data_IF_628837624384
#
_entry.id   IF_628837624384
#
_cell.length_a   1.000
_cell.length_b   1.000
_cell.length_c   1.000
_cell.angle_alpha   90.00
_cell.angle_beta   90.00
_cell.angle_gamma   90.00
#
_symmetry.space_group_name_H-M   'P 1'
#
loop_
_entity.id
_entity.type
_entity.pdbx_description
1 polymer ?
#
# COMPACT_ATOMS: atom_id res chain seq x y z
N UNK A 1 -0.11 23.97 -9.96
CA UNK A 1 -1.31 23.09 -9.88
C UNK A 1 -1.11 21.95 -9.48
N UNK A 2 -1.82 21.26 -8.10
CA UNK A 2 -1.60 19.86 -7.53
C UNK A 2 -1.65 19.06 -8.71
N UNK A 3 -0.99 17.77 -8.46
CA UNK A 3 -0.95 17.16 -9.71
C UNK A 3 -2.88 15.97 -9.65
N UNK A 4 -3.08 16.03 -8.28
CA UNK A 4 -4.49 15.29 -7.94
C UNK A 4 -5.52 16.33 -8.84
N UNK A 5 -5.39 17.50 -8.40
CA UNK A 5 -6.22 18.56 -9.15
C UNK A 5 -6.37 18.43 -10.38
N UNK A 6 -5.06 18.46 -11.41
CA UNK A 6 -5.22 18.73 -12.34
C UNK A 6 -5.78 17.06 -13.44
N UNK A 7 -5.64 16.17 -12.63
CA UNK A 7 -5.97 14.48 -12.65
C UNK A 7 -7.06 14.71 -12.69
N UNK A 8 -8.10 14.49 -11.57
CA UNK A 8 -9.69 15.23 -11.69
C UNK A 8 -10.25 16.03 -12.33
N UNK A 9 -9.66 17.17 -13.21
CA UNK A 9 -10.40 18.06 -13.41
C UNK A 9 -11.09 17.58 -15.27
N UNK A 10 -9.88 16.29 -15.43
CA UNK A 10 -10.23 16.26 -16.76
C UNK A 10 -11.28 14.60 -16.94
N UNK A 11 -11.69 14.19 -15.30
CA UNK A 11 -12.39 13.35 -15.49
C UNK A 11 -14.12 13.34 -15.65
N UNK A 12 -15.02 13.17 -15.42
CA UNK A 12 -16.25 12.87 -15.30
C UNK A 12 -16.24 12.33 -13.64
N UNK A 13 -16.63 13.16 -12.65
CA UNK A 13 -17.08 12.70 -11.86
C UNK A 13 -18.51 11.71 -11.92
N UNK A 14 -18.68 10.37 -11.10
CA UNK A 14 -19.81 9.93 -10.73
C UNK A 14 -19.69 8.75 -9.47
N UNK A 15 -20.54 9.34 -8.91
CA UNK A 15 -21.47 8.37 -7.86
C UNK A 15 -21.13 6.53 -7.70
N UNK A 16 -21.01 5.93 -6.90
CA UNK A 16 -20.78 4.67 -6.13
C UNK A 16 -21.85 3.87 -7.42
N UNK A 17 -22.95 4.28 -8.24
CA UNK A 17 -23.76 3.57 -9.03
C UNK A 17 -23.54 4.01 -10.19
N UNK A 18 -22.69 4.86 -10.71
CA UNK A 18 -22.38 5.32 -12.14
C UNK A 18 -23.01 6.41 -12.70
N UNK A 19 -23.88 6.81 -11.61
CA UNK A 19 -24.55 8.24 -11.86
C UNK A 19 -23.48 9.39 -11.86
N UNK A 20 -23.67 10.37 -12.95
CA UNK A 20 -22.85 11.34 -13.00
C UNK A 20 -23.07 12.60 -11.64
N UNK A 21 -21.96 13.32 -11.33
CA UNK A 21 -22.33 14.02 -10.27
C UNK A 21 -21.99 15.53 -11.35
N UNK A 22 -23.17 15.88 -11.38
CA UNK A 22 -22.71 16.72 -12.48
C UNK A 22 -22.10 18.61 -11.69
N UNK A 23 -21.64 19.25 -12.61
CA UNK A 23 -21.13 20.49 -11.74
C UNK A 23 -21.47 21.37 -10.86
N UNK A 24 -22.45 21.96 -11.35
CA UNK A 24 -24.03 22.43 -9.99
C UNK A 24 -24.19 22.10 -9.05
N UNK A 25 -24.47 20.73 -8.80
CA UNK A 25 -24.99 19.92 -7.74
C UNK A 25 -23.94 19.93 -6.87
N UNK A 26 -24.61 19.90 -5.40
CA UNK A 26 -24.30 20.19 -4.03
C UNK A 26 -23.03 19.32 -3.90
N UNK A 27 -23.49 17.75 -4.32
CA UNK A 27 -21.95 16.86 -4.24
C UNK A 27 -20.86 16.79 -5.02
N UNK A 28 -20.76 17.74 -6.19
CA UNK A 28 -19.75 18.40 -6.57
C UNK A 28 -18.86 19.18 -6.40
N UNK A 29 -19.85 20.61 -5.81
CA UNK A 29 -19.17 21.86 -4.91
C UNK A 29 -18.57 21.62 -3.79
N UNK A 30 -19.34 20.33 -3.14
CA UNK A 30 -18.51 19.97 -1.99
C UNK A 30 -17.35 18.93 -1.67
N UNK A 31 -17.16 18.36 -2.97
CA UNK A 31 -16.24 17.19 -3.31
C UNK A 31 -15.07 18.64 -4.09
N UNK A 32 -15.32 19.31 -5.17
CA UNK A 32 -14.44 19.79 -5.24
C UNK A 32 -14.00 21.00 -4.53
N UNK A 33 -14.11 21.78 -3.68
CA UNK A 33 -13.85 22.63 -2.50
C UNK A 33 -13.07 21.41 -1.19
N UNK A 34 -13.57 20.16 -0.82
CA UNK A 34 -12.56 19.23 -0.05
C UNK A 34 -11.56 18.83 -0.67
N UNK A 35 -11.36 18.70 -1.72
CA UNK A 35 -10.42 18.67 -2.96
C UNK A 35 -8.86 19.92 -2.66
N UNK A 36 -9.91 20.88 -3.35
CA UNK A 36 -9.28 21.92 -2.80
C UNK A 36 -8.12 22.62 -1.53
N UNK A 37 -9.07 22.08 -0.48
CA UNK A 37 -8.62 22.01 1.02
C UNK A 37 -7.73 20.79 1.13
N UNK A 38 -7.93 19.58 0.97
CA UNK A 38 -7.23 18.23 1.03
C UNK A 38 -5.77 18.84 0.54
N UNK A 39 -5.59 18.52 -0.55
CA UNK A 39 -4.68 19.19 -1.29
C UNK A 39 -3.72 20.16 -0.73
N UNK A 40 -3.79 21.09 0.10
CA UNK A 40 -3.23 22.00 0.53
C UNK A 40 -2.67 21.43 1.84
N UNK A 41 -3.13 20.74 2.60
CA UNK A 41 -3.62 20.41 3.72
C UNK A 41 -1.87 19.21 3.93
N UNK A 42 -1.24 19.59 5.16
CA UNK A 42 0.32 18.86 5.22
C UNK A 42 0.63 17.76 5.96
N UNK A 43 0.11 17.43 6.54
CA UNK A 43 -0.34 15.92 7.36
C UNK A 43 -0.75 14.78 7.10
N UNK A 44 -0.33 14.87 5.16
CA UNK A 44 -0.76 13.51 5.13
C UNK A 44 0.20 13.30 3.76
N UNK A 45 0.24 12.35 3.27
CA UNK A 45 0.74 11.81 1.44
C UNK A 45 -0.25 10.83 1.02
N UNK A 46 -0.52 11.73 -0.02
CA UNK A 46 -1.55 11.23 -1.29
C UNK A 46 -0.54 10.08 -2.15
N UNK A 47 -1.28 9.08 -2.37
CA UNK A 47 -1.24 7.95 -2.77
C UNK A 47 -1.32 7.46 -4.13
N UNK A 48 -1.33 6.72 -5.21
CA UNK A 48 -1.56 6.72 -6.68
C UNK A 48 -1.26 5.19 -6.64
N UNK A 49 -2.40 4.32 -6.83
CA UNK A 49 -2.00 2.55 -6.84
C UNK A 49 -2.64 2.22 -8.97
N UNK A 50 -2.13 2.35 -9.78
CA UNK A 50 -2.38 1.73 -11.01
C UNK A 50 -2.46 0.46 -10.89
N UNK A 51 -3.80 -0.64 -11.07
CA UNK A 51 -3.81 -2.37 -11.20
C UNK A 51 -4.69 -2.11 -12.60
N UNK A 52 -4.37 -3.60 -12.89
CA UNK A 52 -5.09 -3.95 -14.35
C UNK A 52 -6.00 -5.08 -14.03
N UNK A 53 -6.05 -5.40 -12.99
CA UNK A 53 -6.55 -7.01 -12.87
C UNK A 53 -7.95 -7.01 -12.29
N UNK A 54 -8.54 -7.50 -13.10
CA UNK A 54 -9.76 -8.02 -12.92
C UNK A 54 -9.94 -9.01 -12.02
N UNK A 55 -8.63 -9.85 -12.08
CA UNK A 55 -8.37 -11.57 -10.96
C UNK A 55 -8.10 -10.83 -9.94
N UNK A 56 -7.52 -9.56 -9.17
CA UNK A 56 -7.24 -9.78 -7.88
C UNK A 56 -8.65 -8.72 -7.22
N UNK A 57 -9.31 -8.77 -7.92
CA UNK A 57 -10.96 -8.21 -7.03
C UNK A 57 -11.92 -8.88 -7.24
N UNK A 58 -11.78 -10.06 -8.16
CA UNK A 58 -13.47 -10.88 -8.49
C UNK A 58 -14.42 -10.18 -8.73
N UNK A 59 -14.02 -9.08 -9.44
CA UNK A 59 -15.39 -8.15 -10.21
C UNK A 59 -14.98 -7.96 -10.89
N UNK A 60 -16.10 -7.93 -11.93
CA UNK A 60 -15.75 -6.90 -13.15
C UNK A 60 -16.01 -5.46 -13.12
N UNK A 61 -14.54 -5.18 -13.41
CA UNK A 61 -14.21 -3.32 -13.31
C UNK A 61 -15.62 -2.20 -13.98
N UNK A 62 -15.77 -2.96 -15.00
CA UNK A 62 -16.41 -2.39 -15.71
C UNK A 62 -18.23 -2.24 -15.29
N UNK A 63 -18.54 -3.38 -14.37
CA UNK A 63 -19.98 -3.24 -13.36
C UNK A 63 -19.18 -2.19 -12.59
N UNK A 64 -19.46 -0.86 -12.51
CA UNK A 64 -19.59 0.02 -11.73
C UNK A 64 -19.80 -0.15 -10.14
N UNK A 65 -21.06 0.02 -10.04
CA UNK A 65 -21.95 -0.78 -8.62
C UNK A 65 -21.85 -1.67 -7.98
N UNK A 66 -21.14 -2.63 -8.27
CA UNK A 66 -20.50 -3.82 -8.03
C UNK A 66 -19.19 -3.65 -7.32
N UNK A 67 -18.18 -3.37 -8.25
CA UNK A 67 -16.39 -2.94 -8.24
C UNK A 67 -16.84 -1.57 -6.77
N UNK A 68 -17.53 -1.06 -7.05
CA UNK A 68 -17.16 0.17 -5.98
C UNK A 68 -18.00 -0.43 -4.23
N UNK A 69 -19.31 -1.00 -4.83
CA UNK A 69 -19.12 -1.77 -3.84
C UNK A 69 -18.46 -2.52 -2.93
N UNK A 70 -17.51 -3.33 -3.58
CA UNK A 70 -16.53 -3.87 -2.96
C UNK A 70 -15.10 -2.93 -2.54
N UNK A 71 -14.91 -1.86 -3.46
CA UNK A 71 -13.57 -1.01 -3.38
C UNK A 71 -13.85 -0.11 -1.67
N UNK A 72 -15.25 0.40 -2.03
CA UNK A 72 -15.71 0.98 -0.88
C UNK A 72 -15.71 0.71 0.38
N UNK A 73 -16.17 -0.51 0.34
CA UNK A 73 -16.29 -1.64 1.78
C UNK A 73 -15.35 -2.25 2.22
N UNK A 74 -14.28 -3.22 1.14
CA UNK A 74 -13.39 -3.51 1.90
C UNK A 74 -12.13 -3.29 1.44
N UNK A 75 -11.78 -1.59 0.51
CA UNK A 75 -10.80 -1.69 0.06
C UNK A 75 -9.85 -2.15 -0.76
N UNK A 76 -8.65 -1.86 -1.19
CA UNK A 76 -7.59 -2.58 -2.07
C UNK A 76 -7.34 -4.05 -1.35
N UNK A 77 -7.31 -4.98 -1.70
CA UNK A 77 -6.69 -6.30 -1.59
C UNK A 77 -5.58 -6.63 -1.22
N UNK A 78 -4.71 -6.51 -0.22
CA UNK A 78 -3.63 -7.68 -0.18
C UNK A 78 -3.77 -9.25 -0.25
N UNK A 79 -3.31 -9.50 -1.12
CA UNK A 79 -3.47 -11.57 -0.35
C UNK A 79 -4.06 -11.58 0.75
N UNK A 80 -4.14 -11.24 1.85
CA UNK A 80 -4.43 -11.07 2.88
C UNK A 80 -6.21 -11.31 3.02
N UNK A 81 -7.03 -10.40 2.48
CA UNK A 81 -7.74 -10.95 2.42
C UNK A 81 -8.84 -11.82 1.34
N UNK A 82 -7.57 -12.90 0.35
CA UNK A 82 -8.41 -13.56 -0.36
C UNK A 82 -8.62 -15.03 0.82
N UNK A 83 -9.72 -15.48 0.52
CA UNK A 83 -9.72 -17.08 1.22
C UNK A 83 -8.53 -18.13 1.01
N UNK A 84 -7.94 -17.88 0.13
CA UNK A 84 -6.99 -19.11 -0.65
C UNK A 84 -5.58 -18.49 0.13
N UNK A 85 -5.61 -17.36 0.27
CA UNK A 85 -4.05 -17.04 0.62
C UNK A 85 -2.97 -18.11 1.60
N UNK A 86 -1.84 -18.55 0.79
CA UNK A 86 -1.39 -18.92 1.41
C UNK A 86 0.29 -18.14 1.98
N UNK A 87 -0.40 -17.31 2.65
CA UNK A 87 0.21 -16.42 3.77
C UNK A 87 1.14 -17.17 4.80
N UNK A 88 1.75 -17.36 4.46
CA UNK A 88 2.77 -18.28 5.16
C UNK A 88 3.27 -17.73 6.78
N UNK A 89 3.04 -16.12 6.74
CA UNK A 89 3.35 -15.35 8.12
C UNK A 89 1.99 -14.36 8.29
N UNK A 90 1.77 -14.18 9.39
CA UNK A 90 0.82 -13.18 9.42
C UNK A 90 1.69 -11.90 9.51
N UNK A 91 0.53 -10.82 9.83
CA UNK A 91 1.22 -9.45 9.41
C UNK A 91 2.08 -8.85 10.85
N UNK A 92 1.85 -9.22 11.70
CA UNK A 92 2.31 -9.53 12.86
C UNK A 92 3.18 -10.09 13.45
N UNK A 93 3.63 -11.06 12.66
CA UNK A 93 4.70 -12.06 13.01
C UNK A 93 5.92 -11.14 13.10
N UNK A 94 6.79 -11.96 14.16
CA UNK A 94 8.40 -11.54 13.73
C UNK A 94 8.97 -12.33 14.79
N UNK A 95 8.72 -13.72 14.24
CA UNK A 95 9.46 -14.89 14.70
C UNK A 95 11.00 -15.22 13.90
N UNK A 96 11.65 -15.98 13.97
CA UNK A 96 12.84 -16.26 13.60
C UNK A 96 12.71 -17.18 12.82
N UNK A 97 11.71 -17.87 12.09
CA UNK A 97 11.73 -18.46 11.05
C UNK A 97 11.35 -17.60 9.78
N UNK A 98 10.14 -16.42 10.28
CA UNK A 98 10.37 -15.21 9.67
C UNK A 98 11.40 -14.91 8.77
N UNK A 99 12.32 -14.62 9.67
CA UNK A 99 13.85 -14.00 9.27
C UNK A 99 14.59 -14.77 8.06
N UNK A 100 14.55 -16.15 8.67
CA UNK A 100 14.88 -17.32 8.17
C UNK A 100 14.65 -17.01 6.72
N UNK A 101 13.47 -17.50 6.31
CA UNK A 101 12.52 -17.18 5.15
C UNK A 101 12.63 -15.63 4.44
N UNK A 102 13.07 -14.78 5.10
CA UNK A 102 13.53 -13.41 4.75
C UNK A 102 14.98 -13.40 4.00
N UNK A 103 16.04 -14.38 4.79
CA UNK A 103 17.32 -14.41 4.26
C UNK A 103 17.36 -14.71 3.00
N UNK A 104 16.63 -16.38 2.85
CA UNK A 104 16.87 -17.06 1.92
C UNK A 104 15.52 -16.45 0.51
N UNK A 105 15.22 -16.06 0.51
CA UNK A 105 14.62 -15.17 -0.93
C UNK A 105 15.31 -14.46 -0.77
N UNK A 106 15.75 -13.62 -0.22
CA UNK A 106 16.76 -12.28 -0.70
C UNK A 106 18.18 -12.88 -1.09
N UNK A 107 18.54 -14.23 -0.65
CA UNK A 107 19.90 -14.89 -1.23
C UNK A 107 19.15 -15.25 -2.59
N UNK A 108 18.34 -16.02 -2.60
CA UNK A 108 17.55 -16.60 -3.80
C UNK A 108 17.77 -15.18 -4.77
N UNK A 109 17.34 -14.51 -4.94
CA UNK A 109 16.63 -12.90 -5.47
C UNK A 109 17.89 -12.28 -5.99
N UNK A 110 18.67 -11.75 -4.66
CA UNK A 110 20.01 -11.20 -5.13
C UNK A 110 21.13 -12.01 -6.36
N UNK A 111 21.21 -13.17 -5.96
CA UNK A 111 21.93 -14.18 -6.90
C UNK A 111 21.22 -14.47 -8.26
N UNK A 112 20.42 -13.77 -8.79
CA UNK A 112 19.76 -14.35 -9.93
C UNK A 112 19.07 -15.06 -10.44
N UNK A 113 18.66 -16.29 -9.66
CA UNK A 113 18.26 -17.38 -9.85
C UNK A 113 17.18 -17.77 -10.58
N UNK A 114 16.10 -17.03 -10.28
CA UNK A 114 14.38 -16.71 -11.00
C UNK A 114 13.73 -15.77 -11.55
N UNK A 115 14.53 -15.05 -12.18
CA UNK A 115 14.01 -13.80 -13.08
C UNK A 115 13.85 -14.23 -14.54
N UNK A 116 12.40 -14.33 -14.61
CA UNK A 116 11.93 -14.34 -16.05
C UNK A 116 12.17 -12.86 -17.13
N UNK A 117 12.37 -11.95 -16.47
CA UNK A 117 12.68 -10.30 -17.56
C UNK A 117 14.11 -10.08 -17.52
N UNK A 118 14.35 -9.35 -18.90
CA UNK A 118 15.56 -8.54 -18.88
C UNK A 118 15.66 -7.83 -18.09
N UNK A 119 14.65 -6.82 -17.74
CA UNK A 119 14.81 -5.55 -17.29
C UNK A 119 14.12 -5.54 -15.90
N UNK A 120 14.06 -6.28 -14.93
CA UNK A 120 14.54 -7.25 -13.97
C UNK A 120 15.68 -7.61 -13.34
N UNK A 121 16.42 -8.63 -14.40
CA UNK A 121 17.66 -8.80 -13.81
C UNK A 121 18.66 -7.29 -13.72
N UNK A 122 18.41 -6.71 -15.32
CA UNK A 122 19.06 -5.43 -15.05
C UNK A 122 18.85 -4.60 -13.95
N UNK A 123 17.90 -4.60 -13.60
CA UNK A 123 17.50 -3.26 -12.08
C UNK A 123 18.16 -4.13 -10.79
N UNK A 124 18.27 -5.38 -10.59
CA UNK A 124 19.17 -6.27 -9.95
C UNK A 124 20.24 -6.17 -9.70
N UNK A 125 20.60 -6.70 -10.74
CA UNK A 125 22.62 -6.11 -11.13
C UNK A 125 22.60 -4.77 -10.90
N UNK A 126 21.97 -3.63 -11.08
CA UNK A 126 22.24 -2.23 -11.30
C UNK A 126 22.14 -2.15 -9.50
N UNK A 127 20.97 -2.53 -8.76
CA UNK A 127 21.20 -2.73 -7.22
C UNK A 127 22.37 -3.20 -6.60
N UNK A 128 22.78 -4.61 -7.14
CA UNK A 128 23.73 -4.86 -6.46
C UNK A 128 25.28 -4.60 -6.41
N UNK A 129 25.31 -3.95 -7.72
CA UNK A 129 26.65 -2.95 -8.03
C UNK A 129 26.67 -1.83 -7.20
N UNK A 130 25.12 -1.19 -6.51
CA UNK A 130 25.00 0.14 -5.98
C UNK A 130 25.10 -0.11 -4.35
N UNK A 131 25.18 -1.42 -4.19
CA UNK A 131 24.39 -2.20 -2.56
C UNK A 131 25.81 -3.65 -2.48
N UNK A 132 26.85 -3.03 -2.84
CA UNK A 132 27.74 -4.29 -2.42
C UNK A 132 28.03 -4.95 -1.49
N UNK A 133 28.26 -4.45 -0.35
CA UNK A 133 28.15 -4.78 0.80
C UNK A 133 26.74 -5.41 1.15
N UNK A 134 26.07 -5.14 1.02
CA UNK A 134 24.63 -5.66 1.25
C UNK A 134 24.75 -7.11 0.17
N UNK A 135 24.84 -6.74 -1.13
CA UNK A 135 24.54 -8.07 -1.58
C UNK A 135 25.30 -8.94 -1.06
N UNK A 136 26.89 -8.91 -1.01
CA UNK A 136 27.68 -10.07 -0.30
C UNK A 136 26.98 -10.58 0.77
N UNK A 137 26.82 -9.84 2.00
CA UNK A 137 26.15 -10.10 3.09
C UNK A 137 24.64 -11.63 2.88
N UNK A 138 24.05 -11.00 1.97
CA UNK A 138 23.07 -12.02 1.30
C UNK A 138 23.03 -12.79 0.52
N UNK A 139 24.25 -12.63 -0.44
CA UNK A 139 24.31 -13.94 -1.52
C UNK A 139 25.31 -14.67 -1.15
N UNK A 140 25.99 -14.86 0.22
CA UNK A 140 26.79 -16.18 1.25
C UNK A 140 25.97 -16.71 2.33
N UNK A 141 25.11 -18.17 1.52
CA UNK A 141 24.44 -18.25 2.46
C UNK A 141 24.68 -18.45 4.14
N UNK A 142 26.28 -18.67 4.10
CA UNK A 142 26.75 -19.02 5.31
C UNK A 142 26.42 -18.36 6.74
N UNK A 143 26.03 -16.88 6.05
CA UNK A 143 25.67 -15.43 6.78
C UNK A 143 24.64 -15.76 7.75
N UNK A 144 23.45 -16.39 6.80
CA UNK A 144 22.17 -17.06 7.74
C UNK A 144 21.98 -17.05 9.23
N UNK A 145 23.31 -17.69 9.71
CA UNK A 145 23.51 -17.95 11.16
C UNK A 145 23.62 -16.70 11.78
N UNK A 146 24.59 -15.49 11.16
CA UNK A 146 24.94 -14.49 11.52
C UNK A 146 23.83 -13.07 11.71
N UNK A 147 23.03 -13.54 10.55
CA UNK A 147 21.83 -12.60 10.36
C UNK A 147 20.88 -13.07 11.59
N UNK A 148 20.32 -14.38 11.69
CA UNK A 148 19.58 -14.61 12.34
C UNK A 148 19.85 -14.49 14.11
N UNK A 149 20.98 -14.51 14.62
CA UNK A 149 21.73 -14.05 15.52
C UNK A 149 21.99 -12.31 16.19
N UNK A 150 22.27 -11.63 14.94
CA UNK A 150 21.52 -10.17 14.79
C UNK A 150 20.13 -9.88 15.33
N UNK A 151 19.29 -10.76 14.72
CA UNK A 151 18.13 -10.33 14.96
C UNK A 151 17.12 -11.49 16.24
N UNK A 152 17.75 -11.94 16.89
CA UNK A 152 17.73 -12.65 18.26
C UNK A 152 17.28 -11.60 19.32
N UNK A 153 18.55 -10.35 18.87
CA UNK A 153 19.47 -9.80 19.95
C UNK A 153 18.29 -8.49 19.97
N UNK A 154 17.13 -8.27 19.26
CA UNK A 154 16.25 -7.46 19.05
C UNK A 154 14.92 -7.20 19.62
N UNK A 155 14.20 -6.40 20.23
CA UNK A 155 13.42 -6.40 20.89
C UNK A 155 12.37 -6.16 19.97
N UNK A 156 11.12 -6.35 20.25
CA UNK A 156 9.84 -6.66 19.12
C UNK A 156 9.64 -5.42 18.43
N UNK A 157 9.91 -3.96 18.51
CA UNK A 157 9.86 -3.02 17.94
C UNK A 157 10.89 -3.27 16.79
N UNK A 158 11.81 -3.09 17.31
CA UNK A 158 12.96 -3.19 16.05
C UNK A 158 13.24 -4.59 15.22
N UNK A 159 12.51 -5.59 15.64
CA UNK A 159 12.31 -6.98 15.14
C UNK A 159 11.17 -6.42 13.49
N UNK A 160 9.74 -5.98 14.48
CA UNK A 160 9.13 -5.51 13.10
C UNK A 160 9.67 -4.24 12.18
N UNK A 161 10.11 -3.36 12.64
CA UNK A 161 11.07 -2.61 11.87
C UNK A 161 11.62 -3.34 10.90
N UNK A 162 13.00 -4.25 11.39
CA UNK A 162 13.59 -5.25 10.46
C UNK A 162 12.75 -6.02 9.55
N UNK A 163 11.98 -6.32 9.86
CA UNK A 163 10.66 -7.22 8.95
C UNK A 163 10.36 -6.09 7.95
N UNK A 164 9.91 -5.22 7.91
CA UNK A 164 8.88 -3.86 7.26
C UNK A 164 9.91 -3.75 6.51
N UNK A 165 11.43 -3.50 7.04
CA UNK A 165 12.26 -2.93 5.66
C UNK A 165 12.68 -4.45 4.68
N UNK A 166 12.94 -5.05 5.25
CA UNK A 166 13.52 -6.54 4.63
C UNK A 166 11.94 -7.11 3.40
N UNK A 167 10.88 -6.94 3.99
CA UNK A 167 9.49 -7.52 3.07
C UNK A 167 9.38 -6.09 2.02
N UNK A 168 10.28 -5.48 2.15
CA UNK A 168 9.48 -4.29 1.32
C UNK A 168 10.50 -4.31 0.07
N UNK A 169 11.36 -4.25 0.34
CA UNK A 169 13.06 -5.03 -0.65
C UNK A 169 12.39 -5.98 -1.22
N UNK A 170 11.84 -7.07 -1.04
CA UNK A 170 11.47 -8.60 -1.28
C UNK A 170 10.31 -8.32 -2.31
N UNK A 171 9.14 -7.34 -1.69
CA UNK A 171 8.10 -7.09 -2.52
C UNK A 171 8.72 -6.30 -3.76
N UNK A 172 9.56 -5.20 -3.89
CA UNK A 172 10.16 -4.67 -4.79
C UNK A 172 10.76 -5.17 -6.16
N UNK A 173 12.11 -5.92 -5.55
CA UNK A 173 12.43 -7.00 -6.21
C UNK A 173 11.92 -8.56 -6.61
N UNK A 174 10.91 -8.30 -6.40
CA UNK A 174 10.44 -9.86 -7.41
C UNK A 174 8.81 -9.86 -6.82
N UNK A 175 8.55 -10.15 -8.21
CA UNK A 175 6.59 -10.78 -8.78
C UNK A 175 6.30 -12.55 -7.84
N UNK A 176 7.68 -12.81 -7.84
CA UNK A 176 7.52 -14.08 -7.35
C UNK A 176 7.01 -14.53 -6.16
N UNK A 177 6.63 -13.20 -4.67
CA UNK A 177 6.59 -13.31 -3.74
C UNK A 177 5.00 -12.70 -3.77
N UNK A 178 4.18 -12.64 -4.68
CA UNK A 178 2.72 -12.04 -4.78
C UNK A 178 2.01 -12.73 -4.29
N UNK A 179 2.22 -14.33 -4.19
CA UNK A 179 1.19 -14.71 -2.88
C UNK A 179 1.67 -14.51 -1.63
N UNK A 180 2.96 -14.17 -1.26
CA UNK A 180 2.81 -14.17 0.18
C UNK A 180 3.09 -12.69 0.83
N UNK A 181 3.26 -12.16 -0.57
CA UNK A 181 3.77 -10.14 -0.03
C UNK A 181 1.74 -9.83 0.73
N UNK A 182 2.10 -9.03 1.82
CA UNK A 182 1.11 -8.23 2.42
C UNK A 182 1.26 -7.08 2.34
N UNK A 183 2.26 -6.83 1.31
CA UNK A 183 2.40 -5.38 0.89
C UNK A 183 1.82 -5.07 -0.42
N UNK A 184 1.37 -3.62 -0.30
CA UNK A 184 0.38 -2.81 -1.56
C UNK A 184 1.60 -1.90 -2.13
N UNK A 185 2.09 -2.03 -3.25
CA UNK A 185 2.81 -1.02 -3.98
C UNK A 185 1.63 0.21 -4.04
N UNK A 186 2.02 1.30 -3.93
CA UNK A 186 1.61 2.31 -4.62
C UNK A 186 2.87 3.54 -5.02
N UNK A 187 2.56 4.63 -5.59
CA UNK A 187 3.60 5.47 -5.65
C UNK A 187 3.12 6.96 -5.31
N UNK A 188 3.39 7.99 -4.90
CA UNK A 188 3.70 9.28 -4.71
C UNK A 188 3.27 10.16 -6.04
N UNK A 189 3.62 9.46 -6.97
CA UNK A 189 3.58 10.26 -8.03
C UNK A 189 2.30 9.60 -9.10
N UNK A 190 1.58 10.26 -9.69
CA UNK A 190 0.66 9.60 -10.85
C UNK A 190 0.84 8.86 -12.04
N UNK A 191 2.31 9.51 -13.11
CA UNK A 191 2.90 9.30 -13.90
C UNK A 191 3.16 7.48 -13.70
N UNK A 192 3.26 7.22 -12.17
CA UNK A 192 3.76 5.79 -12.22
C UNK A 192 2.66 4.77 -12.16
N UNK A 193 1.55 5.50 -11.25
CA UNK A 193 0.22 4.90 -11.43
C UNK A 193 -0.37 4.69 -12.93
N UNK A 194 0.07 5.39 -13.81
CA UNK A 194 -0.85 5.19 -15.30
C UNK A 194 0.29 4.16 -15.62
N UNK A 195 1.32 4.28 -15.73
CA UNK A 195 2.27 3.37 -16.34
C UNK A 195 1.71 1.75 -16.14
N UNK A 196 1.71 0.99 -14.70
CA UNK A 196 1.26 -0.06 -14.30
C UNK A 196 -0.25 -0.08 -14.46
N UNK A 197 -1.04 1.16 -14.83
CA UNK A 197 -2.54 0.81 -15.19
C UNK A 197 -3.03 0.10 -15.88
N UNK A 198 -2.30 -0.11 -17.03
CA UNK A 198 -2.84 -0.13 -18.56
C UNK A 198 -4.46 -0.38 -19.06
N UNK A 199 -4.99 -0.76 -18.77
CA UNK A 199 -6.58 -0.45 -19.55
C UNK A 199 -7.12 -0.63 -18.05
N UNK A 200 -6.59 -0.68 -16.88
CA UNK A 200 -7.44 -0.68 -15.32
C UNK A 200 -7.98 0.53 -14.74
N UNK A 201 -7.52 0.41 -13.97
CA UNK A 201 -7.97 1.81 -12.73
C UNK A 201 -6.90 2.23 -12.08
N UNK A 202 -6.86 3.36 -11.57
CA UNK A 202 -6.05 4.58 -10.57
C UNK A 202 -7.06 4.64 -9.70
N UNK A 203 -5.96 3.94 -8.13
CA UNK A 203 -6.93 4.30 -6.83
C UNK A 203 -5.83 5.49 -6.57
N UNK A 204 -7.16 6.60 -5.84
CA UNK A 204 -6.17 7.16 -5.29
C UNK A 204 -6.26 6.91 -3.71
N UNK A 205 -5.55 7.51 -2.56
CA UNK A 205 -5.37 7.29 -1.47
C UNK A 205 -4.87 7.85 -0.68
N UNK A 206 -4.46 7.80 0.78
CA UNK A 206 -3.96 8.55 1.31
C UNK A 206 -3.29 8.12 2.60
N UNK A 207 -1.98 8.37 3.07
CA UNK A 207 -1.62 7.92 4.51
C UNK A 207 -1.75 9.11 5.24
N UNK A 208 -2.14 9.10 6.66
CA UNK A 208 -2.12 10.23 7.27
C UNK A 208 -0.14 10.47 7.92
N UNK A 209 0.02 11.50 8.54
CA UNK A 209 1.37 11.52 8.70
C UNK A 209 1.35 11.69 9.85
N UNK A 210 0.84 11.17 11.04
CA UNK A 210 1.01 11.26 12.19
C UNK A 210 1.35 9.95 12.63
N UNK A 211 2.14 9.61 13.90
CA UNK A 211 2.71 8.68 14.18
C UNK A 211 1.93 7.46 14.43
N UNK A 212 1.00 7.71 15.53
CA UNK A 212 -0.55 6.97 15.64
C UNK A 212 -0.99 6.20 14.35
N UNK A 213 -1.29 6.85 13.37
CA UNK A 213 -1.53 6.52 12.14
C UNK A 213 -0.52 5.22 11.50
N UNK A 214 1.02 5.69 11.61
CA UNK A 214 2.07 4.66 10.85
C UNK A 214 1.80 3.42 12.15
N UNK A 215 1.66 3.45 12.91
CA UNK A 215 1.26 2.08 13.89
C UNK A 215 0.38 1.45 12.75
N UNK A 216 -0.51 1.82 12.42
CA UNK A 216 -1.58 1.47 11.96
C UNK A 216 -1.42 1.12 10.06
N UNK A 217 -1.81 2.18 9.77
CA UNK A 217 -1.17 1.96 8.28
C UNK A 217 -0.06 1.76 7.80
N UNK A 218 1.10 0.91 8.19
CA UNK A 218 2.42 0.89 8.05
C UNK A 218 3.12 1.18 6.88
N UNK A 219 3.70 1.19 6.44
CA UNK A 219 4.54 2.27 4.84
C UNK A 219 5.63 1.95 5.45
N UNK A 220 6.01 1.56 4.00
CA UNK A 220 7.97 1.77 4.05
C UNK A 220 8.27 2.87 2.47
N UNK A 221 8.54 3.67 3.04
CA UNK A 221 9.39 4.40 1.94
C UNK A 221 10.74 3.52 1.09
N UNK A 222 10.49 2.81 -0.01
CA UNK A 222 11.76 2.09 0.07
C UNK A 222 12.67 2.63 -1.19
N UNK A 223 12.60 4.23 -1.06
CA UNK A 223 13.21 5.30 -2.05
C UNK A 223 14.43 6.10 -1.10
N UNK A 224 13.91 5.61 0.90
CA UNK A 224 14.70 6.45 1.57
C UNK A 224 15.92 5.32 2.00
N UNK A 225 17.09 5.61 2.59
CA UNK A 225 18.16 4.81 3.15
C UNK A 225 17.11 5.13 4.78
N UNK A 226 17.05 3.30 5.34
CA UNK A 226 16.64 3.34 6.66
C UNK A 226 17.69 3.49 7.71
N UNK A 227 17.87 4.78 8.36
CA UNK A 227 18.73 4.65 9.12
C UNK A 227 19.16 4.01 10.68
N UNK A 228 17.73 3.49 10.50
CA UNK A 228 17.22 2.63 12.41
C UNK A 228 17.75 0.84 11.36
N UNK A 229 17.60 0.50 10.88
CA UNK A 229 18.73 -0.17 9.96
C UNK A 229 20.50 -0.21 10.76
N UNK A 230 20.46 0.56 9.98
CA UNK A 230 22.00 0.78 10.16
C UNK A 230 22.82 0.69 11.15
N UNK A 231 21.62 1.32 12.25
CA UNK A 231 22.05 1.31 13.56
C UNK A 231 21.84 0.47 14.52
N UNK A 232 20.66 -0.66 14.30
CA UNK A 232 20.90 -1.99 14.69
C UNK A 232 22.09 -2.99 13.99
N UNK A 233 22.23 -2.27 13.45
CA UNK A 233 23.80 -2.96 13.22
C UNK A 233 23.66 -4.49 11.91
N UNK A 234 22.05 -3.80 11.22
CA UNK A 234 21.86 -4.82 10.59
C UNK A 234 22.42 -4.56 9.10
N UNK A 235 22.45 -5.83 8.39
CA UNK A 235 22.45 -5.49 6.49
C UNK A 235 21.57 -4.60 5.93
N UNK A 236 22.21 -3.53 5.27
CA UNK A 236 21.28 -2.09 4.92
C UNK A 236 21.72 -1.53 3.29
N UNK A 237 20.77 -1.40 2.53
CA UNK A 237 21.02 -0.81 1.14
C UNK A 237 20.81 0.52 1.21
N UNK A 238 22.03 1.12 0.27
CA UNK A 238 21.87 2.81 0.47
C UNK A 238 20.91 3.16 -1.09
N UNK A 239 20.75 2.46 -1.95
CA UNK A 239 20.16 2.83 -3.43
C UNK A 239 18.89 1.58 -3.44
N UNK A 240 17.80 2.35 -3.14
CA UNK A 240 16.52 1.15 -3.74
C UNK A 240 16.46 1.01 -5.28
N UNK A 241 16.09 -0.26 -5.70
CA UNK A 241 15.69 -0.52 -6.53
C UNK A 241 14.59 0.39 -7.11
N UNK A 242 14.72 0.92 -8.69
CA UNK A 242 13.29 1.44 -8.87
C UNK A 242 13.24 2.58 -8.52
N UNK A 243 14.54 3.42 -7.57
CA UNK A 243 14.01 4.33 -7.20
C UNK A 243 13.57 6.00 -8.12
N UNK A 244 13.26 5.89 -8.90
CA UNK A 244 12.42 6.44 -9.75
C UNK A 244 10.94 6.44 -9.78
N UNK A 245 10.48 5.13 -9.05
CA UNK A 245 8.99 4.50 -8.94
C UNK A 245 8.85 5.40 -7.62
N UNK A 246 9.40 6.04 -6.92
CA UNK A 246 8.54 6.94 -5.90
C UNK A 246 7.49 6.13 -4.87
N UNK A 247 8.03 4.57 -4.76
CA UNK A 247 7.15 3.90 -3.74
C UNK A 247 6.94 3.61 -2.88
N UNK A 248 6.02 3.42 -2.62
CA UNK A 248 5.39 3.55 -1.10
C UNK A 248 4.97 2.10 -1.40
N UNK A 249 5.51 1.06 -0.11
CA UNK A 249 4.99 0.26 -0.03
C UNK A 249 3.99 0.33 1.60
N UNK A 250 2.82 -0.43 1.16
CA UNK A 250 1.27 -0.40 2.20
C UNK A 250 1.46 -1.41 2.78
N UNK A 251 1.01 -1.61 3.81
CA UNK A 251 1.35 -2.90 4.68
C UNK A 251 -0.22 -3.41 4.89
N UNK A 252 -0.58 -4.32 4.59
CA UNK A 252 -2.11 -5.22 4.69
C UNK A 252 -2.72 -4.59 3.95
N UNK A 253 -3.46 -3.57 3.46
CA UNK A 253 -4.39 -3.15 2.23
C UNK A 253 -4.35 -1.42 2.28
N UNK A 254 -4.82 -0.70 1.20
CA UNK A 254 -5.83 0.15 1.24
C UNK A 254 -7.03 0.67 1.44
N UNK A 255 -6.73 0.55 3.07
CA UNK A 255 -8.78 0.12 3.49
C UNK A 255 -9.27 1.46 2.91
N UNK A 256 -10.91 1.29 3.10
CA UNK A 256 -11.73 1.96 2.27
C UNK A 256 -11.87 3.35 2.80
N UNK A 257 -11.14 3.72 4.44
CA UNK A 257 -11.42 4.74 5.10
C UNK A 257 -10.37 6.01 4.36
N UNK A 258 -9.56 5.37 3.94
CA UNK A 258 -8.45 6.07 3.19
C UNK A 258 -8.46 5.85 2.00
N UNK A 259 -9.60 6.06 1.23
CA UNK A 259 -9.45 5.65 -0.74
C UNK A 259 -10.76 7.02 -0.76
N UNK A 260 -10.27 7.97 -1.50
CA UNK A 260 -10.89 8.94 -2.23
C UNK A 260 -11.77 8.40 -3.08
N UNK A 261 -11.32 7.78 -4.22
CA UNK A 261 -11.99 6.98 -5.45
C UNK A 261 -11.13 6.01 -6.02
N UNK A 262 -11.51 6.02 -7.20
CA UNK A 262 -10.85 5.55 -8.49
C UNK A 262 -11.11 5.78 -10.10
N UNK A 263 -10.08 5.90 -10.70
CA UNK A 263 -10.54 6.18 -11.84
C UNK A 263 -10.62 5.31 -12.82
N UNK A 264 -11.77 5.08 -13.57
CA UNK A 264 -12.16 4.25 -15.05
C UNK A 264 -12.11 4.78 -15.99
N UNK A 265 -11.34 4.63 -17.00
CA UNK A 265 -11.49 5.08 -17.88
C UNK A 265 -11.27 7.04 -17.85
N UNK A 266 -12.50 7.42 -18.54
CA UNK A 266 -12.94 9.22 -18.52
C UNK A 266 -13.56 9.66 -17.29
N UNK A 267 -13.94 8.45 -16.22
CA UNK A 267 -14.71 8.62 -14.95
C UNK A 267 -13.57 8.69 -13.83
N UNK A 268 -13.86 9.36 -12.79
CA UNK A 268 -13.60 9.14 -11.41
C UNK A 268 -14.81 8.78 -10.44
N UNK A 269 -14.53 7.68 -10.03
CA UNK A 269 -16.13 6.87 -8.92
C UNK A 269 -15.65 7.65 -7.70
N UNK A 270 -16.18 8.40 -7.26
CA UNK A 270 -15.81 8.87 -6.05
C UNK A 270 -16.68 7.70 -4.27
N UNK A 271 -15.90 7.81 -3.43
CA UNK A 271 -16.05 7.24 -2.71
C UNK A 271 -17.41 8.00 -1.66
N UNK A 272 -18.29 6.76 -1.68
CA UNK A 272 -19.51 7.40 -1.22
C UNK A 272 -19.80 7.54 0.26
N UNK A 273 -19.12 6.97 1.14
CA UNK A 273 -18.24 7.47 2.25
C UNK A 273 -17.87 8.77 2.66
N UNK A 274 -17.40 9.05 1.42
CA UNK A 274 -16.48 10.62 1.65
C UNK A 274 -17.61 12.04 1.00
N UNK A 275 -18.40 11.07 0.25
CA UNK A 275 -19.51 12.40 -0.56
C UNK A 275 -20.86 12.78 0.68
N UNK A 276 -20.90 11.41 1.26
CA UNK A 276 -21.52 11.71 2.46
C UNK A 276 -21.30 12.86 3.47
N UNK A 277 -20.08 12.63 4.29
CA UNK A 277 -19.55 13.45 5.24
C UNK A 277 -19.02 14.44 4.68
N UNK A 278 -18.74 15.13 3.50
CA UNK A 278 -18.31 16.76 2.63
C UNK A 278 -20.09 17.05 2.24
N UNK A 279 -20.71 16.36 2.58
CA UNK A 279 -21.99 17.17 2.12
C UNK A 279 -22.82 17.62 3.76
N UNK A 280 -21.83 17.12 4.60
CA UNK A 280 -22.43 18.17 6.03
C UNK A 280 -21.05 19.01 6.46
N UNK A 281 -21.77 19.67 7.56
CA UNK A 281 -19.94 20.10 8.03
C UNK A 281 -19.31 18.90 8.33
N UNK A 282 -17.98 19.24 8.05
CA UNK A 282 -17.28 18.53 8.08
C UNK A 282 -15.99 18.59 9.07
N UNK A 283 -14.83 18.36 9.20
CA UNK A 283 -13.85 18.66 9.66
C UNK A 283 -12.89 17.70 9.50
N UNK A 284 -12.15 18.89 7.78
CA UNK A 284 -11.24 18.52 7.07
C UNK A 284 -9.81 17.34 8.31
N UNK A 285 -9.18 18.12 9.17
CA UNK A 285 -8.37 17.44 9.95
C UNK A 285 -8.93 16.20 10.15
N UNK A 286 -9.35 16.08 10.78
CA UNK A 286 -10.51 14.71 11.56
C UNK A 286 -10.92 13.67 10.51
N UNK A 287 -10.75 13.89 8.98
CA UNK A 287 -11.18 12.89 7.81
C UNK A 287 -9.65 12.50 7.36
N UNK A 288 -8.58 13.25 7.58
CA UNK A 288 -7.12 13.37 6.69
C UNK A 288 -6.64 12.36 8.23
N UNK A 289 -6.65 12.61 9.12
CA UNK A 289 -6.11 11.81 10.41
C UNK A 289 -7.42 10.52 10.69
N UNK A 290 -8.23 10.77 10.68
CA UNK A 290 -9.24 9.05 11.70
C UNK A 290 -9.87 8.44 9.89
N UNK A 291 -9.34 9.36 8.70
CA UNK A 291 -9.75 8.51 7.67
C UNK A 291 -11.73 9.09 7.55
N UNK A 292 -12.08 8.48 5.93
CA UNK A 292 -13.72 8.49 5.65
C UNK A 292 -14.37 7.55 6.98
N UNK A 293 -15.48 7.79 7.41
CA UNK A 293 -16.68 7.45 8.63
C UNK A 293 -16.92 6.36 8.08
N UNK A 294 -16.72 4.49 8.01
CA UNK A 294 -17.13 3.61 7.64
C UNK A 294 -17.86 2.80 8.80
N UNK A 295 -19.13 2.05 8.67
CA UNK A 295 -19.76 1.20 10.14
C UNK A 295 -18.78 0.31 10.13
N UNK A 296 -18.16 0.39 11.42
CA UNK A 296 -17.14 -0.94 12.03
C UNK A 296 -17.30 -1.78 12.07
N UNK A 297 -18.53 -2.30 12.60
CA UNK A 297 -19.68 -3.05 12.82
C UNK A 297 -19.33 -4.35 11.52
N UNK A 298 -19.65 -3.21 10.50
CA UNK A 298 -20.24 -4.16 8.73
C UNK A 298 -18.71 -3.93 8.25
N UNK A 299 -17.65 -3.51 8.36
CA UNK A 299 -16.41 -3.67 8.03
C UNK A 299 -15.80 -5.10 8.78
N UNK A 300 -15.92 -5.10 10.23
CA UNK A 300 -15.27 -6.31 10.59
C UNK A 300 -15.89 -7.19 10.38
N UNK A 301 -17.24 -7.65 10.16
CA UNK A 301 -17.82 -8.85 9.70
C UNK A 301 -17.58 -9.02 8.13
N UNK A 302 -17.50 -8.24 7.25
CA UNK A 302 -16.95 -8.07 5.71
C UNK A 302 -15.35 -9.22 6.42
N UNK A 303 -14.79 -8.28 6.86
CA UNK A 303 -13.40 -9.18 7.29
C UNK A 303 -13.13 -10.69 7.48
N UNK A 304 -13.77 -10.65 8.74
CA UNK A 304 -14.24 -12.32 9.19
C UNK A 304 -14.69 -12.99 7.71
N UNK A 305 -15.45 -12.55 7.15
CA UNK A 305 -15.78 -13.37 5.70
C UNK A 305 -14.84 -13.87 4.68
N UNK A 306 -13.78 -12.85 4.96
CA UNK A 306 -12.62 -12.50 4.30
C UNK A 306 -11.20 -13.27 4.39
N UNK A 307 -11.40 -14.28 5.78
CA UNK A 307 -10.68 -14.81 6.68
C UNK A 307 -9.10 -13.73 6.77
N UNK A 308 -9.56 -12.14 6.77
CA UNK A 308 -8.00 -11.92 6.95
C UNK A 308 -7.71 -12.28 8.58
N UNK A 309 -6.70 -12.19 8.72
CA UNK A 309 -5.47 -12.63 10.28
C UNK A 309 -4.69 -11.07 10.01
N UNK A 310 -5.21 -10.09 11.03
CA UNK A 310 -4.87 -9.00 11.02
C UNK A 310 -5.26 -8.10 11.58
N UNK A 311 -4.70 -6.57 12.38
CA UNK A 311 -5.43 -5.67 13.12
C UNK A 311 -5.80 -4.72 11.94
N UNK A 312 -6.81 -4.11 12.04
CA UNK A 312 -6.96 -2.50 11.88
C UNK A 312 -7.19 -1.80 13.09
N UNK A 313 -7.50 -0.57 11.90
CA UNK A 313 -7.82 0.84 13.39
C UNK A 313 -9.35 0.96 12.53
N UNK A 314 -10.20 1.42 14.08
CA UNK A 314 -11.31 1.63 13.77
C UNK A 314 -11.43 3.40 13.78
N UNK A 315 -12.21 4.15 13.39
CA UNK A 315 -12.49 5.13 13.27
C UNK A 315 -12.41 5.90 14.72
N UNK A 316 -13.01 5.36 15.43
CA UNK A 316 -12.20 5.75 17.11
C UNK A 316 -10.52 5.89 17.40
N UNK A 317 -10.09 5.33 16.32
CA UNK A 317 -8.45 5.43 16.64
C UNK A 317 -7.86 4.12 17.72
N UNK A 318 -8.51 3.56 17.85
CA UNK A 318 -8.22 1.96 18.34
C UNK A 318 -7.80 0.48 17.65
N UNK A 319 -6.71 0.32 17.84
CA UNK A 319 -6.53 -1.02 17.48
C UNK A 319 -7.66 -2.22 17.31
N UNK A 320 -7.87 -2.62 16.21
CA UNK A 320 -8.83 -3.50 16.21
C UNK A 320 -8.14 -5.34 16.14
N UNK A 321 -8.14 -6.24 17.02
CA UNK A 321 -7.48 -7.42 16.32
C UNK A 321 -8.93 -8.46 16.16
N UNK A 322 -8.80 -8.80 15.15
CA UNK A 322 -9.69 -10.23 14.80
C UNK A 322 -8.86 -11.61 15.11
#
# INVERSE_FOLDING_TARGET
>A
MHELKSFLSNLLLKDSKGNAITDDSIPYVSFSTFIDSFCSAKNKTILYRGTKSIEEYDADIFDISTFAKKMFTLGDKSHYFEPNTHALFCIDDHSLELFEFIFEKLNDKLCGNKFNSQGTIAAINSFNQNNQGFFEFFSNGTNKISFISLIDKLNDKEKEHAKDYYLSLMHVVGKSLSPNSYMISTSKELKRAEEFKKDGIIIVSWIPSSERHRKIIKYNDVNNTDLMIKRLGLPYYEVSPYSEQKEICVKGGLLPHYIIGYSLKDSFIVNPGLLSQISSAYDLNRIIIEGIGIDQSKFKDVLKTTKYKGGFICIDGYYCDY
#
